data_IF_427024338925
#
_entry.id   IF_427024338925
#
_cell.length_a   1.000
_cell.length_b   1.000
_cell.length_c   1.000
_cell.angle_alpha   90.00
_cell.angle_beta   90.00
_cell.angle_gamma   90.00
#
_symmetry.space_group_name_H-M   'P 1'
#
loop_
_entity.id
_entity.type
_entity.pdbx_description
1 polymer ?
#
# COMPACT_ATOMS: atom_id res chain seq x y z
N UNK A 1 -6.72 -10.31 17.39
CA UNK A 1 -5.90 -9.67 16.36
C UNK A 1 -6.46 -9.20 14.54
N UNK A 2 -7.43 -8.13 14.14
CA UNK A 2 -7.77 -7.97 12.72
C UNK A 2 -6.57 -7.59 11.96
N UNK A 3 -6.46 -8.71 10.36
CA UNK A 3 -5.67 -8.17 9.64
C UNK A 3 -6.55 -7.70 8.13
N UNK A 4 -7.01 -6.59 7.69
CA UNK A 4 -6.84 -6.31 6.59
C UNK A 4 -5.77 -5.65 5.72
N UNK A 5 -5.75 -7.45 4.65
CA UNK A 5 -4.19 -7.26 3.38
C UNK A 5 -4.32 -6.21 2.70
N UNK A 6 -5.35 -5.12 2.21
CA UNK A 6 -5.33 -4.66 0.97
C UNK A 6 -6.56 -3.74 0.87
N UNK A 7 -6.29 -2.32 2.21
CA UNK A 7 -7.42 -1.58 2.44
C UNK A 7 -7.13 -0.27 1.33
N UNK A 8 -8.35 -0.03 0.84
CA UNK A 8 -8.49 0.67 -0.48
C UNK A 8 -9.21 2.06 0.12
N UNK A 9 -8.48 3.59 -0.15
CA UNK A 9 -9.03 4.48 -0.37
C UNK A 9 -8.88 5.54 -1.28
N UNK A 10 -9.81 6.67 -1.43
CA UNK A 10 -9.50 7.31 -2.83
C UNK A 10 -8.26 7.87 -2.64
N UNK A 11 -7.24 7.65 -3.56
CA UNK A 11 -5.89 7.85 -3.83
C UNK A 11 -5.71 9.77 -4.10
N UNK A 12 -5.98 10.48 -3.09
CA UNK A 12 -6.21 11.64 -3.50
C UNK A 12 -4.98 12.23 -2.00
N UNK A 13 -4.03 12.96 -2.53
CA UNK A 13 -3.75 13.56 -0.67
C UNK A 13 -4.34 14.08 0.14
N UNK A 14 -5.82 14.17 0.08
CA UNK A 14 -6.44 15.01 1.19
C UNK A 14 -8.08 13.89 1.40
N UNK A 15 -7.49 12.77 1.10
CA UNK A 15 -8.46 11.46 1.21
C UNK A 15 -8.46 11.10 2.98
N UNK A 16 -9.75 10.76 3.49
CA UNK A 16 -10.00 11.06 5.20
C UNK A 16 -9.44 9.29 5.66
N UNK A 17 -8.66 9.21 6.17
CA UNK A 17 -7.92 8.19 6.58
C UNK A 17 -8.83 7.97 8.09
N UNK A 18 -9.50 8.53 8.85
CA UNK A 18 -10.18 8.13 10.18
C UNK A 18 -10.96 6.71 10.07
N UNK A 19 -11.20 6.60 9.03
CA UNK A 19 -11.69 5.00 9.27
C UNK A 19 -10.81 3.82 9.86
N UNK A 20 -9.40 3.99 9.69
CA UNK A 20 -8.22 3.57 10.30
C UNK A 20 -8.20 3.04 11.77
N UNK A 21 -9.14 4.23 11.66
CA UNK A 21 -9.34 4.16 13.86
C UNK A 21 -10.26 3.08 14.21
N UNK A 22 -11.16 2.72 12.59
CA UNK A 22 -12.26 2.00 13.56
C UNK A 22 -11.73 0.25 13.72
N UNK A 23 -10.66 0.11 13.66
CA UNK A 23 -9.91 -1.44 13.79
C UNK A 23 -9.87 -1.70 14.77
N UNK A 24 -9.72 -0.66 16.01
CA UNK A 24 -9.13 -0.94 17.14
C UNK A 24 -10.10 -1.13 17.91
N UNK A 25 -11.10 -1.23 17.78
CA UNK A 25 -12.84 -2.01 18.86
C UNK A 25 -12.50 -3.90 18.62
N UNK A 26 -11.79 -4.05 17.58
CA UNK A 26 -11.87 -5.55 17.25
C UNK A 26 -10.54 -6.29 18.27
N UNK A 27 -9.59 -5.30 19.12
CA UNK A 27 -8.35 -5.62 19.91
C UNK A 27 -7.12 -5.51 18.53
N UNK A 28 -7.18 -4.34 18.36
CA UNK A 28 -5.95 -4.07 17.52
C UNK A 28 -5.83 -4.85 16.34
N UNK A 29 -5.18 -4.68 15.16
CA UNK A 29 -5.11 -4.90 13.66
C UNK A 29 -4.55 -4.71 12.77
N UNK A 30 -3.70 -5.67 11.96
CA UNK A 30 -2.96 -4.90 10.71
C UNK A 30 -3.73 -4.49 10.03
N UNK A 31 -3.38 -3.46 9.01
CA UNK A 31 -4.21 -2.78 8.11
C UNK A 31 -2.67 -2.21 6.85
N UNK A 32 -2.93 -2.98 5.35
CA UNK A 32 -2.06 -2.61 4.17
C UNK A 32 -2.89 -1.74 3.98
N UNK A 33 -2.31 -0.67 3.87
CA UNK A 33 -3.04 0.47 2.89
C UNK A 33 -2.38 0.90 1.59
N UNK A 34 -3.06 0.93 0.53
CA UNK A 34 -2.94 1.08 -0.75
C UNK A 34 -2.32 2.43 -0.92
N UNK A 35 -1.79 2.55 -1.72
CA UNK A 35 -1.05 4.15 -1.98
C UNK A 35 -0.74 4.32 -3.41
N UNK A 36 -0.95 3.17 -3.98
CA UNK A 36 -0.62 3.37 -5.70
C UNK A 36 -0.83 2.07 -7.36
N UNK A 37 -1.47 2.45 -7.98
CA UNK A 37 -1.71 1.71 -8.87
C UNK A 37 -1.71 2.30 -10.23
N UNK A 38 -1.83 1.66 -11.38
CA UNK A 38 -2.23 2.26 -12.89
C UNK A 38 -3.23 2.91 -12.62
N UNK A 39 -3.24 3.90 -13.15
CA UNK A 39 -2.41 4.42 -14.33
C UNK A 39 -1.44 5.77 -12.96
N UNK A 40 -1.31 5.35 -11.83
CA UNK A 40 -0.71 6.11 -10.95
C UNK A 40 1.12 6.21 -11.65
N UNK A 41 1.67 7.03 -11.42
CA UNK A 41 3.07 7.21 -11.28
C UNK A 41 3.89 7.34 -10.65
N UNK A 42 5.29 7.51 -10.54
CA UNK A 42 6.17 7.36 -9.27
C UNK A 42 5.53 8.99 -8.17
N UNK A 43 5.42 9.70 -8.99
CA UNK A 43 5.56 11.46 -8.39
C UNK A 43 4.15 11.41 -7.54
N UNK A 44 2.79 10.98 -8.19
CA UNK A 44 1.48 10.51 -7.81
C UNK A 44 1.64 9.81 -6.40
N UNK A 45 2.38 8.73 -6.52
CA UNK A 45 2.58 7.70 -5.16
C UNK A 45 3.52 8.46 -4.33
N UNK A 46 4.44 9.07 -4.64
CA UNK A 46 5.25 9.94 -3.72
C UNK A 46 4.52 10.67 -2.71
N UNK A 47 3.43 11.93 -3.39
CA UNK A 47 2.82 12.60 -2.73
C UNK A 47 1.69 11.85 -1.58
N UNK A 48 0.94 10.76 -2.25
CA UNK A 48 0.01 10.35 -1.32
C UNK A 48 0.75 9.79 -0.16
N UNK A 49 1.71 8.83 -0.06
CA UNK A 49 3.14 8.43 0.66
C UNK A 49 3.33 9.59 1.90
N UNK A 50 3.71 10.47 1.10
CA UNK A 50 4.07 12.11 2.41
C UNK A 50 2.79 12.16 2.97
N UNK A 51 1.79 12.60 2.17
CA UNK A 51 0.35 12.57 3.03
C UNK A 51 -0.59 11.71 3.79
N UNK A 52 -0.46 10.78 3.17
CA UNK A 52 -0.44 9.27 4.16
C UNK A 52 0.26 9.15 5.93
N UNK A 53 1.10 8.86 5.55
CA UNK A 53 2.33 9.16 6.25
C UNK A 53 1.65 10.43 7.70
N UNK A 54 1.77 11.21 7.39
CA UNK A 54 1.42 12.87 8.24
C UNK A 54 0.11 12.42 8.41
N UNK A 55 -1.12 12.05 8.23
CA UNK A 55 -2.59 11.81 8.47
C UNK A 55 -2.42 10.48 9.18
N UNK A 56 -1.66 9.38 9.19
CA UNK A 56 -1.26 7.94 10.16
C UNK A 56 -1.02 8.73 11.35
N UNK A 57 0.38 9.38 11.52
CA UNK A 57 0.71 9.66 12.82
C UNK A 57 -0.75 10.77 13.24
N UNK A 58 -1.38 11.04 13.07
CA UNK A 58 -2.43 12.19 13.61
C UNK A 58 -3.71 11.08 14.19
N UNK A 59 -3.97 9.82 13.81
CA UNK A 59 -5.18 9.44 14.66
C UNK A 59 -4.68 8.35 15.50
N UNK A 60 -5.21 8.78 16.26
CA UNK A 60 -5.67 8.27 17.61
C UNK A 60 -5.36 6.68 17.67
N UNK A 61 -4.51 5.74 18.12
CA UNK A 61 -4.45 4.50 18.25
C UNK A 61 -4.32 3.73 16.74
N UNK A 62 -4.01 4.51 15.75
CA UNK A 62 -3.01 4.40 14.44
C UNK A 62 -1.67 4.18 14.35
N UNK A 63 -0.63 3.41 14.03
CA UNK A 63 0.60 3.82 13.95
C UNK A 63 1.20 2.95 13.12
N UNK A 64 2.44 3.95 11.97
CA UNK A 64 3.40 3.00 11.25
C UNK A 64 3.99 1.68 12.21
N UNK A 65 3.70 0.56 11.50
CA UNK A 65 4.90 -0.37 11.24
C UNK A 65 5.66 -0.78 10.18
N UNK A 66 7.16 -0.87 10.64
CA UNK A 66 8.34 -0.76 9.72
C UNK A 66 8.48 -2.14 9.73
N UNK A 67 8.58 -3.00 10.87
CA UNK A 67 8.71 -4.33 10.93
C UNK A 67 7.92 -5.10 11.64
N UNK A 68 7.64 -6.72 11.88
CA UNK A 68 6.62 -7.30 12.53
C UNK A 68 7.26 -7.64 13.89
N UNK A 69 7.84 -6.91 14.81
CA UNK A 69 7.82 -6.60 15.96
C UNK A 69 7.40 -5.53 16.42
N UNK A 70 7.01 -4.24 15.03
CA UNK A 70 6.18 -2.89 15.26
C UNK A 70 5.21 -3.64 15.26
N UNK A 71 4.75 -4.53 14.18
CA UNK A 71 2.73 -5.12 14.37
C UNK A 71 2.69 -5.85 15.55
N UNK A 72 3.74 -6.90 16.26
CA UNK A 72 3.28 -7.18 17.52
C UNK A 72 2.89 -6.30 18.65
N UNK A 73 3.98 -4.94 18.78
CA UNK A 73 3.60 -4.49 19.53
C UNK A 73 2.37 -3.51 20.17
N UNK A 74 2.32 -2.82 18.55
CA UNK A 74 0.95 -1.84 18.18
C UNK A 74 -0.26 -2.96 18.92
N UNK A 75 -0.28 -3.71 17.72
CA UNK A 75 -1.09 -4.89 18.04
C UNK A 75 -1.60 -5.37 19.73
N UNK A 76 -0.52 -5.52 20.40
CA UNK A 76 -0.71 -5.73 21.57
C UNK A 76 -1.36 -4.59 22.48
N UNK A 77 -0.92 -3.68 21.90
CA UNK A 77 -1.62 -2.25 22.79
C UNK A 77 -3.28 -1.79 21.87
N UNK A 78 -3.71 -3.10 21.82
CA UNK A 78 -5.00 -2.48 21.18
C UNK A 78 -5.12 -1.75 20.04
N UNK A 79 -3.88 -1.62 19.45
CA UNK A 79 -3.72 0.04 18.20
C UNK A 79 -3.68 -1.27 16.73
N UNK A 80 -3.84 -0.03 16.04
CA UNK A 80 -4.01 -0.70 14.74
C UNK A 80 -2.56 -0.09 13.77
N UNK A 81 -1.42 -1.06 13.39
CA UNK A 81 -0.70 -0.86 12.73
C UNK A 81 -0.94 -0.74 11.16
N UNK A 82 -0.55 0.02 10.76
CA UNK A 82 -0.56 0.03 9.57
C UNK A 82 0.90 0.10 8.37
N UNK A 83 0.62 -0.29 7.45
CA UNK A 83 1.87 -0.45 6.18
C UNK A 83 0.88 -0.09 4.91
N UNK A 84 2.12 0.37 4.31
CA UNK A 84 1.81 0.60 2.85
C UNK A 84 1.76 -0.20 1.58
N UNK A 85 0.72 -0.42 0.26
CA UNK A 85 1.03 -1.54 -0.33
C UNK A 85 1.26 -0.82 -1.91
N UNK A 86 1.35 -1.38 -2.48
CA UNK A 86 1.08 -1.28 -4.34
C UNK A 86 0.49 -2.28 -5.10
N UNK A 87 -0.62 -2.01 -5.69
CA UNK A 87 -1.44 -2.70 -6.05
C UNK A 87 -1.60 -3.17 -7.59
N UNK A 88 -0.21 -2.63 -8.25
CA UNK A 88 0.36 -3.16 -9.23
C UNK A 88 2.17 -2.18 -9.37
N UNK A 89 3.01 -2.56 -10.36
CA UNK A 89 4.59 -1.93 -10.42
C UNK A 89 3.89 -0.88 -10.66
N UNK A 90 3.34 -0.04 -11.71
CA UNK A 90 3.53 1.09 -12.27
C UNK A 90 4.08 2.25 -11.77
N UNK A 91 3.82 2.19 -10.10
CA UNK A 91 4.63 3.09 -8.89
C UNK A 91 5.59 3.23 -9.64
N UNK A 92 6.47 2.19 -9.89
CA UNK A 92 8.06 2.40 -9.92
C UNK A 92 8.61 3.19 -11.36
N UNK A 93 7.57 2.60 -12.53
CA UNK A 93 8.50 3.98 -13.44
C UNK A 93 8.95 2.97 -14.12
N UNK A 94 9.38 2.01 -13.43
CA UNK A 94 10.29 0.50 -14.53
C UNK A 94 11.62 0.92 -13.69
N UNK A 95 11.92 1.72 -12.75
CA UNK A 95 13.20 1.91 -12.11
C UNK A 95 13.03 0.81 -10.87
N UNK A 96 13.51 -0.25 -11.14
CA UNK A 96 13.84 -0.83 -9.81
C UNK A 96 14.65 -0.85 -8.19
N UNK A 97 15.29 0.45 -8.63
CA UNK A 97 16.03 1.02 -7.47
C UNK A 97 14.52 1.97 -6.69
N UNK A 98 13.87 2.10 -7.42
CA UNK A 98 12.27 2.69 -6.78
C UNK A 98 11.95 1.76 -5.28
N UNK A 99 12.45 0.82 -5.62
CA UNK A 99 12.06 -0.54 -4.50
C UNK A 99 12.66 -0.01 -2.68
N UNK A 100 13.72 0.08 -3.20
CA UNK A 100 14.56 0.64 -1.85
C UNK A 100 13.54 1.74 -0.79
N UNK A 101 13.62 2.81 -2.71
CA UNK A 101 12.89 4.12 -1.76
C UNK A 101 11.90 3.89 -1.65
N UNK A 102 10.90 2.74 -1.58
CA UNK A 102 9.49 2.37 -1.51
C UNK A 102 9.58 2.02 0.11
N UNK A 103 10.35 1.09 -0.32
CA UNK A 103 10.48 0.09 1.43
C UNK A 103 10.75 1.22 2.29
N UNK A 104 11.86 2.22 2.17
CA UNK A 104 12.08 2.98 3.61
C UNK A 104 10.70 4.23 3.80
N UNK A 105 10.25 3.71 2.55
CA UNK A 105 8.47 5.14 2.83
C UNK A 105 7.31 4.73 3.48
N UNK A 106 7.68 3.05 3.85
CA UNK A 106 6.98 2.30 4.20
C UNK A 106 5.55 1.34 3.66
N UNK A 107 6.73 0.99 2.38
CA UNK A 107 5.94 0.31 1.24
C UNK A 107 6.21 -1.28 2.14
N UNK A 108 5.48 -2.43 1.87
CA UNK A 108 5.56 -3.75 2.58
C UNK A 108 4.81 -4.66 1.99
N UNK A 109 4.36 -4.75 0.94
CA UNK A 109 3.82 -5.37 -0.46
C UNK A 109 3.85 -4.92 -1.71
N UNK A 110 3.45 -5.19 -2.39
CA UNK A 110 3.60 -5.24 -4.12
C UNK A 110 2.96 -6.23 -5.04
N UNK A 111 1.80 -5.97 -5.55
CA UNK A 111 1.39 -6.52 -6.53
C UNK A 111 2.54 -6.53 -7.58
N UNK A 112 2.64 -7.64 -8.35
CA UNK A 112 3.57 -7.19 -9.93
C UNK A 112 2.68 -6.60 -11.06
N UNK A 113 1.45 -7.32 -11.23
CA UNK A 113 0.10 -6.55 -11.96
C UNK A 113 -1.01 -6.71 -11.30
N UNK A 114 -2.01 -5.79 -12.27
CA UNK A 114 -3.48 -6.18 -11.60
C UNK A 114 -4.28 -5.48 -13.04
N UNK A 115 -5.28 -5.06 -13.32
CA UNK A 115 -5.71 -4.87 -14.25
C UNK A 115 -5.04 -4.34 -15.24
N UNK A 116 -3.87 -3.90 -15.80
CA UNK A 116 -3.49 -3.22 -16.64
C UNK A 116 -1.69 -4.01 -16.99
N UNK A 117 -1.34 -4.72 -18.21
CA UNK A 117 0.18 -4.58 -18.52
C UNK A 117 0.95 -3.33 -17.85
N UNK A 118 2.08 -3.82 -17.57
CA UNK A 118 3.09 -2.88 -17.24
C UNK A 118 4.19 -3.48 -17.47
N UNK A 119 5.77 -3.16 -16.98
CA UNK A 119 6.56 -3.83 -17.18
C UNK A 119 7.12 -5.09 -16.82
N UNK A 120 6.26 -5.35 -15.72
CA UNK A 120 6.48 -6.59 -15.03
C UNK A 120 5.92 -7.81 -15.54
N UNK A 121 4.40 -7.77 -16.16
CA UNK A 121 3.60 -8.37 -16.98
C UNK A 121 2.61 -8.30 -17.68
N UNK A 122 1.10 -9.32 -17.86
CA UNK A 122 0.18 -9.16 -18.52
C UNK A 122 -0.57 -8.52 -17.10
N UNK A 123 -1.92 -7.56 -17.50
CA UNK A 123 -2.80 -7.67 -16.55
C UNK A 123 -4.58 -8.43 -16.99
N UNK A 124 -4.63 -8.68 -15.90
CA UNK A 124 -6.18 -9.28 -15.86
C UNK A 124 -7.47 -8.75 -17.13
N UNK A 125 -6.88 -7.23 -17.53
CA UNK A 125 -7.62 -6.50 -18.94
C UNK A 125 -7.00 -6.91 -20.04
N UNK A 126 -5.68 -7.57 -19.80
CA UNK A 126 -4.82 -7.58 -21.26
C UNK A 126 -5.30 -8.88 -22.17
N UNK A 127 -5.37 -8.46 -23.09
CA UNK A 127 -5.75 -9.64 -24.32
C UNK A 127 -4.71 -10.66 -23.91
N UNK A 128 -4.47 -11.74 -24.25
CA UNK A 128 -3.51 -13.46 -24.39
C UNK A 128 -2.74 -12.50 -25.35
N UNK A 129 -1.56 -12.80 -25.28
CA UNK A 129 -0.57 -12.31 -26.09
C UNK A 129 -0.88 -13.71 -26.82
N UNK A 130 -1.02 -13.60 -28.21
CA UNK A 130 -0.91 -14.41 -29.17
C UNK A 130 0.27 -15.13 -29.20
N UNK A 131 1.33 -16.16 -29.00
CA UNK A 131 2.64 -16.66 -29.04
C UNK A 131 2.51 -17.40 -30.29
N UNK A 132 3.53 -16.33 -31.20
CA UNK A 132 3.27 -16.57 -32.60
C UNK A 132 4.71 -17.96 -32.62
N UNK A 133 3.84 -19.16 -33.03
CA UNK A 133 4.44 -20.16 -33.35
C UNK A 133 5.27 -20.23 -34.78
N UNK A 134 6.55 -19.77 -34.30
CA UNK A 134 7.72 -19.82 -35.75
C UNK A 134 8.27 -21.28 -35.40
#
# INVERSE_FOLDING_TARGET
MLWDQHACVELVEHADLAELGRYRPAGGGLVSLNVGYAPHGPELTASLLRSFRAQVERIDGVALAATVDDVDRIAAAGDTAVVFDLEDCAPLGGDLDAVARLVAQGVRTLAPTYNHANAAGGGSASAPTSRSTG
#
